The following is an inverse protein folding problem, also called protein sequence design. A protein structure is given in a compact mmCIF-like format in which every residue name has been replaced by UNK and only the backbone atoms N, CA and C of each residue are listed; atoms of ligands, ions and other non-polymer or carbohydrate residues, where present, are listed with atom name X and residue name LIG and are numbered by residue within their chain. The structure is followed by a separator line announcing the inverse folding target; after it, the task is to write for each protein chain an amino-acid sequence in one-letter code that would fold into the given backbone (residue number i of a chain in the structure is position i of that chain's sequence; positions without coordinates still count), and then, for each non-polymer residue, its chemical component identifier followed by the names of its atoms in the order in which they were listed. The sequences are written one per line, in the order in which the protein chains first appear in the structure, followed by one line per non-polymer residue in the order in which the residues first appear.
data_IF_217704227624
#
_entry.id   IF_217704227624
#
_cell.length_a   1.000
_cell.length_b   1.000
_cell.length_c   1.000
_cell.angle_alpha   90.00
_cell.angle_beta   90.00
_cell.angle_gamma   90.00
#
_symmetry.space_group_name_H-M   'P 1'
#
loop_
_entity.id
_entity.type
_entity.pdbx_description
1 polymer ?
#
# COMPACT_ATOMS: atom_id res chain seq x y z
N UNK A 1 -4.28 -0.98 -15.50
CA UNK A 1 -4.56 -1.83 -14.31
C UNK A 1 -3.47 -2.02 -13.62
N UNK A 2 -2.75 -1.66 -12.70
CA UNK A 2 -1.84 -2.14 -12.27
C UNK A 2 -1.78 -3.24 -11.30
N UNK A 3 -0.72 -4.24 -10.82
CA UNK A 3 -0.93 -5.50 -10.28
C UNK A 3 0.49 -5.00 -9.63
N UNK A 4 0.45 -5.14 -7.86
CA UNK A 4 1.86 -5.34 -7.58
C UNK A 4 1.71 -6.73 -6.78
N UNK A 5 2.60 -7.97 -6.66
CA UNK A 5 2.39 -9.23 -6.39
C UNK A 5 2.25 -8.60 -4.42
N UNK A 6 1.87 -9.03 -3.93
CA UNK A 6 1.87 -9.28 -2.32
C UNK A 6 2.86 -9.73 -2.22
N UNK A 7 3.53 -9.79 -1.25
CA UNK A 7 4.86 -10.65 -0.27
C UNK A 7 4.49 -12.30 -0.13
N UNK A 8 5.14 -12.63 -0.15
CA UNK A 8 5.13 -14.84 -0.43
C UNK A 8 5.70 -14.73 1.40
N UNK A 9 5.07 -14.16 2.24
CA UNK A 9 5.18 -14.64 4.05
C UNK A 9 4.09 -15.14 4.34
N UNK A 10 3.97 -15.84 5.34
CA UNK A 10 2.68 -17.08 6.63
C UNK A 10 2.08 -15.78 6.67
N UNK A 11 1.97 -14.77 7.59
CA UNK A 11 1.04 -13.90 7.50
C UNK A 11 1.84 -12.35 7.59
N UNK A 12 0.99 -11.62 7.42
CA UNK A 12 1.55 -10.08 7.31
C UNK A 12 2.14 -9.12 8.02
N UNK A 13 1.83 -9.69 9.24
CA UNK A 13 2.25 -9.22 10.57
C UNK A 13 4.24 -9.32 10.48
N UNK A 14 4.47 -10.00 9.51
CA UNK A 14 6.09 -10.59 9.51
C UNK A 14 6.33 -9.55 8.40
N UNK A 15 5.51 -9.05 7.54
CA UNK A 15 5.63 -7.80 6.45
C UNK A 15 4.97 -6.59 6.58
N UNK A 16 4.60 -5.65 7.63
CA UNK A 16 3.48 -4.96 7.13
C UNK A 16 3.22 -3.94 6.42
N UNK A 17 4.62 -3.58 5.73
CA UNK A 17 4.55 -2.73 4.63
C UNK A 17 3.90 -3.15 3.56
N UNK A 18 3.88 -4.34 3.30
CA UNK A 18 3.30 -5.40 2.09
C UNK A 18 4.36 -4.49 0.77
N UNK A 19 3.10 -4.50 -0.23
CA UNK A 19 4.02 -4.23 -1.45
C UNK A 19 3.09 -2.31 -1.86
N UNK A 20 3.13 -1.80 -0.84
CA UNK A 20 2.82 -0.16 -0.70
C UNK A 20 3.18 0.50 -1.38
N UNK A 21 4.75 0.08 -1.27
CA UNK A 21 6.02 1.20 -1.75
C UNK A 21 5.64 0.94 -3.18
N UNK A 22 5.72 -0.57 -4.00
CA UNK A 22 5.89 -0.91 -5.21
C UNK A 22 4.65 -0.19 -5.79
N UNK A 23 3.21 -0.41 -5.13
CA UNK A 23 2.27 0.60 -5.46
C UNK A 23 2.10 1.85 -5.48
N UNK A 24 2.78 2.78 -4.61
CA UNK A 24 3.44 3.93 -4.85
C UNK A 24 3.84 4.52 -6.31
N UNK A 25 5.53 3.36 -6.30
CA UNK A 25 6.36 4.05 -7.16
C UNK A 25 5.53 3.75 -8.52
N UNK A 26 4.41 2.68 -8.94
CA UNK A 26 4.18 2.16 -9.69
C UNK A 26 2.56 3.44 -10.48
N UNK A 27 1.99 3.74 -9.11
CA UNK A 27 1.04 4.69 -9.64
C UNK A 27 1.52 5.98 -9.84
N UNK A 28 2.49 6.40 -8.84
CA UNK A 28 2.35 8.14 -9.38
C UNK A 28 3.42 8.32 -10.50
N UNK A 29 3.80 8.01 -11.76
CA UNK A 29 4.01 8.16 -13.01
C UNK A 29 2.66 8.10 -13.93
N UNK A 30 1.70 7.41 -13.59
CA UNK A 30 0.39 7.19 -13.95
C UNK A 30 -0.31 8.78 -14.19
N UNK A 31 -0.39 8.94 -12.26
CA UNK A 31 -0.93 10.38 -12.20
C UNK A 31 -0.41 11.31 -12.70
N UNK A 32 0.91 11.51 -12.94
CA UNK A 32 1.46 12.77 -13.66
C UNK A 32 1.47 12.63 -14.82
N UNK A 33 0.83 11.76 -15.74
CA UNK A 33 0.98 11.53 -17.13
C UNK A 33 -0.69 11.83 -17.24
N UNK A 34 -1.63 12.06 -16.11
CA UNK A 34 -3.02 12.79 -16.68
C UNK A 34 -3.60 11.81 -17.96
N UNK A 35 -3.39 11.21 -18.23
CA UNK A 35 -4.55 10.11 -19.23
C UNK A 35 -5.28 9.31 -19.05
N UNK A 36 -6.11 9.38 -17.58
CA UNK A 36 -7.33 8.84 -17.22
C UNK A 36 -8.29 10.18 -16.52
N UNK A 37 -9.28 10.02 -16.62
CA UNK A 37 -10.05 10.96 -15.77
C UNK A 37 -10.68 10.46 -14.32
N UNK A 38 -9.93 9.48 -14.13
CA UNK A 38 -10.27 8.68 -12.88
C UNK A 38 -8.97 7.32 -12.08
N UNK A 39 -8.62 7.60 -11.23
CA UNK A 39 -7.68 6.48 -10.51
C UNK A 39 -8.60 6.14 -9.15
N UNK A 40 -8.75 4.57 -9.44
CA UNK A 40 -9.02 4.07 -8.22
C UNK A 40 -7.60 2.86 -7.93
N UNK A 41 -7.69 3.23 -6.77
CA UNK A 41 -6.29 2.87 -5.22
C UNK A 41 -6.37 2.27 -4.34
N UNK A 42 -5.99 0.97 -3.76
CA UNK A 42 -6.88 0.32 -2.62
C UNK A 42 -4.53 -0.15 -2.01
N UNK A 43 -4.89 0.66 -0.53
CA UNK A 43 -3.74 0.12 0.02
C UNK A 43 -4.26 -1.16 1.38
N UNK A 44 -3.62 -2.50 0.84
CA UNK A 44 -4.10 -3.76 1.55
C UNK A 44 -3.70 -3.50 3.16
N UNK A 45 -3.01 -3.16 3.53
CA UNK A 45 -2.09 -3.08 4.43
C UNK A 45 -3.00 -2.94 6.03
N UNK A 46 -3.64 -1.97 6.39
CA UNK A 46 -4.37 -1.80 7.44
C UNK A 46 -5.23 -3.25 8.30
N UNK A 47 -6.12 -3.39 6.93
CA UNK A 47 -7.05 -4.62 6.62
C UNK A 47 -6.51 -5.99 7.14
N UNK A 48 -5.42 -6.20 5.98
CA UNK A 48 -4.94 -7.44 6.08
C UNK A 48 -3.81 -7.69 7.31
N UNK A 49 -2.99 -6.69 7.51
CA UNK A 49 -2.33 -6.59 8.85
C UNK A 49 -3.16 -6.89 10.17
N UNK A 50 -4.44 -5.60 10.42
CA UNK A 50 -5.10 -5.87 11.22
C UNK A 50 -5.84 -6.96 11.65
N UNK A 51 -5.87 -7.92 11.01
CA UNK A 51 -6.33 -9.23 11.18
C UNK A 51 -5.57 -10.23 11.56
N UNK A 52 -4.26 -10.10 11.58
CA UNK A 52 -3.45 -10.96 12.27
C UNK A 52 -3.57 -10.62 13.66
N UNK A 53 -3.94 -9.19 14.15
CA UNK A 53 -4.05 -9.06 15.75
C UNK A 53 -2.82 -8.17 16.65
N UNK A 54 -1.94 -8.27 15.68
CA UNK A 54 -0.42 -7.69 15.86
C UNK A 54 -0.77 -5.93 16.06
N UNK A 55 -1.02 -5.37 17.40
CA UNK A 55 -0.75 -4.24 17.34
C UNK A 55 0.25 -2.93 17.10
N UNK A 56 1.24 -3.83 16.89
CA UNK A 56 2.53 -3.34 16.32
C UNK A 56 2.57 -3.03 14.80
N UNK A 57 2.69 -4.09 14.45
CA UNK A 57 2.03 -4.75 13.38
C UNK A 57 1.39 -3.71 12.78
N UNK A 58 0.38 -3.66 13.03
CA UNK A 58 -0.63 -2.82 12.72
C UNK A 58 -0.37 -1.31 12.53
N UNK A 59 0.15 -0.94 13.67
CA UNK A 59 0.87 0.82 13.50
C UNK A 59 1.83 0.87 12.16
N UNK A 60 2.67 -0.15 12.42
CA UNK A 60 3.53 -0.08 11.19
C UNK A 60 2.81 -0.25 9.76
N UNK A 61 1.69 -0.65 9.47
CA UNK A 61 0.80 -0.97 8.52
C UNK A 61 0.23 0.32 7.83
N UNK A 62 -0.48 0.78 9.23
CA UNK A 62 -1.05 2.02 8.85
C UNK A 62 0.37 3.28 8.53
N UNK A 63 0.93 3.50 9.29
CA UNK A 63 2.43 4.27 8.80
C UNK A 63 2.99 4.19 7.24
N UNK A 64 3.23 2.75 7.19
CA UNK A 64 3.51 3.05 6.01
C UNK A 64 2.66 3.31 4.47
N UNK A 65 1.32 3.28 5.09
CA UNK A 65 0.34 3.84 4.17
C UNK A 65 0.42 5.58 3.95
N UNK A 66 0.45 6.16 5.38
CA UNK A 66 0.63 7.11 5.47
C UNK A 66 1.52 7.62 4.70
N UNK A 67 2.67 7.54 4.46
CA UNK A 67 4.02 7.69 3.94
C UNK A 67 3.95 7.60 2.35
N UNK A 68 3.16 6.28 1.70
CA UNK A 68 2.47 6.44 0.49
C UNK A 68 1.30 7.33 0.07
N UNK A 69 0.82 7.23 1.08
CA UNK A 69 -0.42 8.39 0.78
C UNK A 69 -0.13 9.79 0.32
N UNK A 70 0.80 10.61 1.58
CA UNK A 70 1.58 11.54 1.15
C UNK A 70 1.80 11.45 -0.05
N UNK A 71 2.81 11.00 -0.66
CA UNK A 71 3.67 10.83 -1.77
C UNK A 71 2.95 10.70 -3.02
N UNK A 72 1.13 9.69 -2.78
CA UNK A 72 0.42 10.13 -3.79
C UNK A 72 -0.41 11.16 -4.06
N UNK A 73 -0.69 11.71 -2.93
CA UNK A 73 -1.18 13.65 -2.93
C UNK A 73 -0.64 14.42 -2.95
N UNK A 74 0.90 14.64 -3.27
CA UNK A 74 1.53 15.78 -3.39
C UNK A 74 2.26 15.12 -4.62
#
# INVERSE_FOLDING_TARGET
RILCPSPKVATYDLQPEMSAFEIRDKIIPEIKKGDVDFICLNFANPDMVGHTGDMNAAIKACETVDECAKDVIT
#
